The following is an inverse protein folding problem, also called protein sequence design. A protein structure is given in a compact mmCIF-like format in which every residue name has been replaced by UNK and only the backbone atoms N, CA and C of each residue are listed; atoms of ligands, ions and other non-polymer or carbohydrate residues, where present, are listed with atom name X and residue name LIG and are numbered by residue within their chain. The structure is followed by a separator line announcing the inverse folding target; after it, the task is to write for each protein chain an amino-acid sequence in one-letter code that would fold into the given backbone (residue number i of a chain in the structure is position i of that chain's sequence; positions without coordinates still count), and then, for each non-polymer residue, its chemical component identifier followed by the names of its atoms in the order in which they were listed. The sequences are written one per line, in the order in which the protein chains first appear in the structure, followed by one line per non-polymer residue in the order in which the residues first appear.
data_IF_959108104646
#
_entry.id   IF_959108104646
#
_cell.length_a   1.000
_cell.length_b   1.000
_cell.length_c   1.000
_cell.angle_alpha   90.00
_cell.angle_beta   90.00
_cell.angle_gamma   90.00
#
_symmetry.space_group_name_H-M   'P 1'
#
loop_
_entity.id
_entity.type
_entity.pdbx_description
1 polymer ?
#
# COMPACT_ATOMS: atom_id res chain seq x y z
N UNK A 1 -1.09 -12.12 -0.51
CA UNK A 1 -1.38 -12.81 0.24
C UNK A 1 0.21 -11.89 0.85
N UNK A 2 0.74 -11.22 0.82
CA UNK A 2 1.87 -10.91 1.64
C UNK A 2 1.61 -9.67 2.56
N UNK A 3 1.02 -8.83 2.03
CA UNK A 3 -0.10 -7.50 2.40
C UNK A 3 -0.99 -8.18 3.73
N UNK A 4 -1.58 -8.91 3.29
CA UNK A 4 -2.78 -9.35 4.04
C UNK A 4 -2.19 -9.78 5.19
N UNK A 5 -0.92 -10.46 4.98
CA UNK A 5 -0.04 -11.10 6.41
C UNK A 5 0.30 -9.57 7.30
N UNK A 6 0.69 -8.91 6.42
CA UNK A 6 0.88 -7.81 7.35
C UNK A 6 0.11 -6.78 8.09
N UNK A 7 -1.04 -6.21 7.47
CA UNK A 7 -2.42 -5.83 8.04
C UNK A 7 -2.63 -6.55 9.00
N UNK A 8 -2.76 -7.83 9.15
CA UNK A 8 -3.58 -9.08 10.13
C UNK A 8 -2.63 -8.57 11.00
N UNK A 9 -0.79 -8.72 10.94
CA UNK A 9 -0.03 -8.98 12.07
C UNK A 9 -0.08 -7.66 12.80
N UNK A 10 -0.59 -6.41 12.14
CA UNK A 10 -0.95 -4.98 12.63
C UNK A 10 -1.58 -5.27 13.73
N UNK A 11 -2.82 -5.44 12.71
CA UNK A 11 -3.91 -5.35 13.89
C UNK A 11 -4.40 -6.05 14.70
N UNK A 12 -3.36 -7.27 14.98
CA UNK A 12 -3.61 -8.40 16.00
C UNK A 12 -2.42 -7.31 17.22
N UNK A 13 -0.92 -6.39 16.87
CA UNK A 13 -0.30 -5.79 17.80
C UNK A 13 -1.47 -4.67 18.10
N UNK A 14 -2.45 -4.27 17.42
CA UNK A 14 -2.84 -3.14 18.32
C UNK A 14 -4.13 -3.70 19.07
N UNK A 15 -4.76 -4.70 18.77
CA UNK A 15 -5.31 -5.84 19.54
C UNK A 15 -4.65 -6.07 21.09
N UNK A 16 -3.10 -6.55 20.70
CA UNK A 16 -2.76 -6.60 22.01
C UNK A 16 -2.36 -5.50 22.65
N UNK A 17 -2.10 -4.04 22.21
CA UNK A 17 -2.02 -2.79 23.36
C UNK A 17 -3.62 -2.87 23.40
N UNK A 18 -4.52 -2.23 23.12
CA UNK A 18 -5.53 -2.08 23.61
C UNK A 18 -6.03 -2.94 24.74
N UNK A 19 -6.07 -5.05 24.64
CA UNK A 19 -6.12 -5.54 25.02
C UNK A 19 -5.62 -5.05 26.47
N UNK A 20 -3.82 -4.69 27.08
CA UNK A 20 -3.24 -4.74 27.76
C UNK A 20 -3.59 -3.23 28.35
N UNK A 21 -4.31 -2.47 27.76
CA UNK A 21 -4.70 -1.21 28.29
C UNK A 21 -6.28 -1.60 29.72
N UNK A 22 -6.84 -3.06 29.14
CA UNK A 22 -7.94 -3.12 29.93
C UNK A 22 -8.95 -2.63 29.22
N UNK A 23 -8.88 -2.26 27.86
CA UNK A 23 -10.63 -2.19 26.81
C UNK A 23 -10.60 -3.70 26.22
N UNK A 24 -11.64 -3.91 26.00
CA UNK A 24 -12.19 -4.82 24.85
C UNK A 24 -13.17 -4.26 23.83
N UNK A 25 -12.12 -4.86 22.52
CA UNK A 25 -13.30 -4.27 21.21
C UNK A 25 -13.85 -6.07 21.20
N UNK A 26 -14.81 -5.60 20.36
CA UNK A 26 -15.50 -6.92 19.47
C UNK A 26 -14.49 -7.42 18.53
N UNK A 27 -14.09 -8.56 18.09
CA UNK A 27 -13.47 -8.73 17.18
C UNK A 27 -13.74 -8.49 15.75
N UNK A 28 -14.81 -8.21 15.22
CA UNK A 28 -15.54 -7.67 14.06
C UNK A 28 -14.45 -6.43 13.68
N UNK A 29 -14.30 -5.46 14.72
CA UNK A 29 -13.71 -4.34 14.59
C UNK A 29 -11.94 -4.34 14.56
N UNK A 30 -11.40 -5.55 14.97
CA UNK A 30 -10.06 -5.79 14.74
C UNK A 30 -9.94 -6.09 13.02
N UNK A 31 -11.36 -6.87 12.61
CA UNK A 31 -10.94 -7.52 11.14
C UNK A 31 -11.54 -6.12 10.31
N UNK A 32 -12.52 -5.20 10.89
CA UNK A 32 -12.29 -3.99 9.76
C UNK A 32 -10.96 -3.14 9.71
N UNK A 33 -10.39 -2.98 10.97
CA UNK A 33 -9.11 -2.13 10.61
C UNK A 33 -7.86 -3.03 10.08
N UNK A 34 -8.17 -4.21 9.63
CA UNK A 34 -7.55 -5.12 9.00
C UNK A 34 -7.71 -4.78 7.70
N UNK A 35 -8.63 -4.65 7.72
CA UNK A 35 -9.40 -4.50 5.94
C UNK A 35 -8.69 -3.04 6.06
N UNK A 36 -9.13 -1.98 6.37
CA UNK A 36 -8.67 -0.88 6.21
C UNK A 36 -7.15 -0.29 5.95
N UNK A 37 -6.16 -1.16 7.13
CA UNK A 37 -4.87 -1.17 6.83
C UNK A 37 -4.43 -1.59 5.29
N UNK A 38 -4.87 -2.79 5.05
CA UNK A 38 -5.06 -3.56 4.07
C UNK A 38 -5.14 -2.48 2.30
N UNK A 39 -6.22 -1.91 2.65
CA UNK A 39 -6.85 -0.75 1.64
C UNK A 39 -5.82 0.44 1.42
N UNK A 40 -5.57 1.06 2.57
CA UNK A 40 -4.42 2.01 2.80
C UNK A 40 -2.98 1.36 2.02
N UNK A 41 -2.32 0.56 2.29
CA UNK A 41 -1.58 -0.21 1.54
C UNK A 41 -1.33 -0.41 0.15
N UNK A 42 -2.60 -0.85 -0.10
CA UNK A 42 -3.03 -1.23 -1.77
C UNK A 42 -3.01 0.32 -2.36
N UNK A 43 -3.90 1.08 -1.45
CA UNK A 43 -3.68 2.31 -1.98
C UNK A 43 -2.41 2.89 -2.44
N UNK A 44 -1.76 3.00 -1.18
CA UNK A 44 -0.23 3.52 -1.54
C UNK A 44 0.57 3.22 -2.64
N UNK A 45 0.69 1.67 -2.82
CA UNK A 45 1.23 0.74 -3.65
C UNK A 45 0.79 0.78 -5.41
N UNK A 46 -0.23 1.56 -5.45
CA UNK A 46 -1.18 2.04 -6.66
C UNK A 46 -0.49 2.88 -7.15
N UNK A 47 -0.01 4.48 -6.24
CA UNK A 47 -0.26 5.95 -6.17
C UNK A 47 1.80 5.91 -6.67
N UNK A 48 2.54 4.88 -5.79
CA UNK A 48 3.84 4.55 -6.37
C UNK A 48 4.33 3.50 -7.34
N UNK A 49 3.12 2.85 -7.97
CA UNK A 49 3.15 2.20 -9.33
C UNK A 49 2.75 3.12 -10.38
N UNK A 50 1.76 3.99 -10.44
CA UNK A 50 1.75 5.35 -11.10
C UNK A 50 2.78 6.26 -11.68
N UNK A 51 3.57 6.55 -9.84
CA UNK A 51 4.68 7.45 -10.45
C UNK A 51 6.24 7.18 -11.12
N UNK A 52 6.04 5.19 -10.79
CA UNK A 52 6.60 5.15 -11.56
C UNK A 52 6.70 4.74 -13.15
N UNK A 53 5.18 4.49 -13.61
CA UNK A 53 4.85 4.66 -14.51
C UNK A 53 4.94 5.92 -15.75
N UNK A 54 4.68 6.89 -15.13
CA UNK A 54 4.75 8.02 -15.43
C UNK A 54 6.41 8.47 -15.91
N UNK A 55 7.05 8.20 -14.95
CA UNK A 55 8.95 8.23 -15.36
C UNK A 55 9.00 7.07 -16.15
N UNK A 56 8.50 5.93 -16.53
CA UNK A 56 8.96 5.21 -17.71
C UNK A 56 8.36 5.88 -18.84
N UNK A 57 7.23 6.03 -18.87
CA UNK A 57 6.35 6.71 -19.87
C UNK A 57 7.28 8.15 -20.49
N UNK A 58 7.79 9.44 -19.43
CA UNK A 58 8.51 10.19 -19.68
C UNK A 58 9.98 9.75 -20.58
N UNK A 59 10.58 8.47 -19.98
CA UNK A 59 12.12 8.15 -20.58
C UNK A 59 11.75 7.14 -21.48
N UNK A 60 10.41 6.94 -21.88
CA UNK A 60 10.22 6.17 -23.84
C UNK A 60 10.23 7.76 -24.52
N UNK A 61 9.52 8.75 -24.30
CA UNK A 61 9.13 9.83 -25.15
C UNK A 61 10.87 10.72 -25.11
N UNK A 62 11.44 10.70 -24.42
CA UNK A 62 12.92 11.07 -24.42
C UNK A 62 13.65 10.22 -25.69
N UNK A 63 13.43 8.74 -25.08
CA UNK A 63 14.19 8.26 -26.40
C UNK A 63 13.88 8.06 -27.48
N UNK A 64 12.66 8.08 -27.97
CA UNK A 64 12.14 8.48 -29.09
C UNK A 64 12.03 10.28 -29.63
N UNK A 65 12.45 10.86 -28.73
CA UNK A 65 12.61 12.39 -29.57
C UNK A 65 14.10 12.37 -29.68
N UNK A 66 15.15 11.96 -29.03
CA UNK A 66 16.45 11.44 -29.19
C UNK A 66 16.40 10.83 -30.73
N UNK A 67 15.97 9.75 -30.81
CA UNK A 67 15.67 9.19 -32.34
C UNK A 67 15.42 9.10 -33.29
N UNK A 68 14.45 10.60 -33.16
CA UNK A 68 13.60 11.30 -34.58
C UNK A 68 14.64 12.79 -34.42
N UNK A 69 14.98 13.41 -33.83
CA UNK A 69 16.55 14.18 -33.95
C UNK A 69 17.95 13.53 -33.99
N UNK A 70 18.37 12.47 -34.23
CA UNK A 70 19.26 11.71 -34.87
C UNK A 70 18.96 11.37 -36.25
N UNK A 71 17.70 11.21 -36.87
CA UNK A 71 17.42 11.00 -38.00
C UNK A 71 17.16 11.91 -39.05
#
# INVERSE_FOLDING_TARGET
MHQSEHARQMAQRFRELVESSGDVFPEKHYDELTLIIESGLDTALLDMMGRISGKLTQMANDIQHDADFFD
#
